data_IF_216656857977
#
_entry.id   IF_216656857977
#
_cell.length_a   1.000
_cell.length_b   1.000
_cell.length_c   1.000
_cell.angle_alpha   90.00
_cell.angle_beta   90.00
_cell.angle_gamma   90.00
#
_symmetry.space_group_name_H-M   'P 1'
#
loop_
_entity.id
_entity.type
_entity.pdbx_description
1 polymer ?
#
# COMPACT_ATOMS: atom_id res chain seq x y z
N UNK A 1 14.19 -8.08 19.15
CA UNK A 1 12.86 -7.66 19.33
C UNK A 1 11.61 -7.60 20.67
N UNK A 2 11.61 -6.76 20.86
CA UNK A 2 10.13 -7.12 22.19
C UNK A 2 9.69 -8.11 21.72
N UNK A 3 9.35 -8.90 22.86
CA UNK A 3 8.41 -10.24 22.82
C UNK A 3 7.93 -10.48 24.33
N UNK A 4 6.58 -10.29 24.64
CA UNK A 4 6.25 -10.38 26.12
C UNK A 4 5.17 -11.02 26.19
N UNK A 5 5.31 -12.37 27.10
CA UNK A 5 4.28 -13.51 27.30
C UNK A 5 4.01 -13.44 28.31
N UNK A 6 2.96 -13.43 28.77
CA UNK A 6 1.75 -13.96 29.86
C UNK A 6 0.49 -14.48 29.98
N UNK A 7 -0.45 -15.05 31.26
CA UNK A 7 -1.32 -16.17 30.89
C UNK A 7 -2.61 -14.56 31.66
N UNK A 8 -3.66 -14.47 31.04
CA UNK A 8 -4.80 -14.37 31.76
C UNK A 8 -5.42 -14.59 33.03
N UNK A 9 -6.42 -14.06 33.51
CA UNK A 9 -6.75 -14.63 35.13
C UNK A 9 -7.59 -15.49 34.28
N UNK A 10 -8.33 -16.11 33.23
CA UNK A 10 -8.90 -17.29 32.65
C UNK A 10 -8.04 -18.63 32.50
N UNK A 11 -6.51 -18.50 32.55
CA UNK A 11 -5.90 -19.50 32.05
C UNK A 11 -4.77 -19.32 30.79
N UNK A 12 -6.23 -18.02 29.69
CA UNK A 12 -5.31 -18.42 28.34
C UNK A 12 -3.98 -17.64 28.44
N UNK A 13 -2.83 -18.16 27.26
CA UNK A 13 -2.37 -17.35 26.59
C UNK A 13 -1.70 -16.19 26.14
N UNK A 14 -1.13 -15.15 26.61
CA UNK A 14 -1.26 -13.92 25.80
C UNK A 14 0.47 -13.80 25.26
N UNK A 15 0.64 -13.59 23.98
CA UNK A 15 1.97 -13.41 23.30
C UNK A 15 1.98 -11.80 22.79
N UNK A 16 2.40 -10.75 23.26
CA UNK A 16 2.74 -9.87 22.50
C UNK A 16 3.77 -9.28 21.76
N UNK A 17 3.73 -9.13 20.62
CA UNK A 17 4.82 -8.83 19.80
C UNK A 17 4.83 -7.04 19.34
N UNK A 18 6.08 -6.22 19.63
CA UNK A 18 6.39 -5.19 19.11
C UNK A 18 7.31 -4.67 18.20
N UNK A 19 7.70 -4.72 17.26
CA UNK A 19 8.56 -4.63 16.48
C UNK A 19 8.81 -2.96 15.78
N UNK A 20 9.34 -2.64 14.76
CA UNK A 20 9.37 -1.05 13.75
C UNK A 20 8.50 -1.12 13.15
N UNK A 21 7.77 -1.90 13.03
CA UNK A 21 6.71 -1.87 11.87
C UNK A 21 4.91 -1.76 12.34
N UNK A 22 5.07 -2.98 13.54
CA UNK A 22 3.49 -2.94 14.20
C UNK A 22 3.84 -3.98 15.15
N UNK A 23 2.42 -3.70 16.43
CA UNK A 23 2.19 -4.52 17.33
C UNK A 23 1.66 -5.54 17.39
N UNK A 24 1.35 -7.15 17.63
CA UNK A 24 0.62 -7.94 17.74
C UNK A 24 0.43 -8.08 19.03
N UNK A 25 -0.83 -8.43 18.82
CA UNK A 25 -1.65 -9.19 20.34
C UNK A 25 -2.33 -10.86 19.99
N UNK A 26 -1.53 -11.73 20.76
CA UNK A 26 -2.06 -13.03 20.37
C UNK A 26 -2.55 -13.67 21.49
N UNK A 27 -4.01 -14.15 21.51
CA UNK A 27 -4.57 -14.82 22.36
C UNK A 27 -5.42 -16.33 22.01
N UNK A 28 -4.30 -17.28 23.28
CA UNK A 28 -4.79 -18.55 23.40
C UNK A 28 -4.15 -19.26 21.58
N UNK A 29 -3.42 -18.48 20.47
CA UNK A 29 -3.30 -18.88 19.09
C UNK A 29 -4.64 -18.22 18.57
N UNK A 30 -5.61 -18.88 19.14
CA UNK A 30 -6.65 -18.53 18.12
C UNK A 30 -7.06 -17.45 18.16
N UNK A 31 -6.57 -16.30 18.35
CA UNK A 31 -7.13 -14.80 18.19
C UNK A 31 -5.39 -13.98 17.80
N UNK A 32 -5.86 -13.41 17.06
CA UNK A 32 -4.25 -12.51 16.19
C UNK A 32 -4.42 -11.03 16.02
N UNK A 33 -4.54 -10.00 17.01
CA UNK A 33 -4.69 -8.72 16.46
C UNK A 33 -3.50 -8.09 15.59
N UNK A 34 -3.71 -7.16 14.95
CA UNK A 34 -2.46 -6.73 14.35
C UNK A 34 -2.79 -5.17 14.01
N UNK A 35 -1.85 -4.32 14.50
CA UNK A 35 -1.61 -3.01 14.74
C UNK A 35 -0.49 -2.45 13.94
N UNK A 36 -1.13 -1.56 13.31
CA UNK A 36 0.58 0.07 12.89
C UNK A 36 0.92 0.41 13.98
N UNK A 37 2.23 1.19 14.07
CA UNK A 37 2.34 2.05 15.14
C UNK A 37 1.97 3.21 15.00
N UNK A 38 0.52 3.76 14.62
CA UNK A 38 -0.43 4.47 14.94
C UNK A 38 -1.60 3.81 16.13
N UNK A 39 -1.71 2.78 15.98
CA UNK A 39 -2.65 2.14 16.89
C UNK A 39 -3.85 1.57 15.97
N UNK A 40 -3.53 1.84 14.38
CA UNK A 40 -4.82 1.00 13.45
C UNK A 40 -4.69 -0.13 13.32
N UNK A 41 -5.92 -0.74 13.15
CA UNK A 41 -6.26 -2.23 13.28
C UNK A 41 -5.63 -2.33 11.56
N UNK A 42 -5.06 -3.74 11.57
CA UNK A 42 -4.30 -3.42 10.11
C UNK A 42 -5.06 -4.81 9.46
N UNK A 43 -5.02 -5.91 10.70
CA UNK A 43 -5.10 -7.54 10.29
C UNK A 43 -5.99 -7.75 11.35
N UNK A 44 -6.60 -9.70 11.33
CA UNK A 44 -7.00 -10.27 12.44
C UNK A 44 -7.24 -11.48 12.11
N UNK A 45 -6.28 -12.26 12.65
CA UNK A 45 -6.71 -14.07 12.67
C UNK A 45 -8.11 -13.97 13.85
N UNK A 46 -8.63 -14.72 13.47
CA UNK A 46 -10.01 -15.26 14.74
C UNK A 46 -10.36 -16.49 13.99
N UNK A 47 -9.83 -17.98 14.52
CA UNK A 47 -10.30 -18.89 14.59
C UNK A 47 -10.19 -19.82 12.94
N UNK A 48 -9.26 -19.51 12.09
CA UNK A 48 -9.12 -19.71 10.83
C UNK A 48 -9.36 -19.09 9.94
N UNK A 49 -10.22 -17.62 10.13
CA UNK A 49 -10.19 -16.71 9.52
C UNK A 49 -9.28 -15.24 9.64
N UNK A 50 -9.27 -14.86 8.55
CA UNK A 50 -8.24 -13.80 8.25
C UNK A 50 -8.56 -12.78 7.49
N UNK A 51 -8.65 -12.17 8.69
CA UNK A 51 -9.52 -10.45 8.12
C UNK A 51 -8.20 -9.32 8.07
N UNK A 52 -8.93 -8.52 6.92
CA UNK A 52 -7.81 -7.85 6.50
C UNK A 52 -8.62 -6.15 6.21
N UNK A 53 -8.41 -5.31 7.17
CA UNK A 53 -8.96 -3.90 6.91
C UNK A 53 -7.83 -3.22 5.95
N UNK A 54 -8.99 -2.31 4.83
CA UNK A 54 -8.20 -1.38 3.95
C UNK A 54 -8.32 0.03 5.18
N UNK A 55 -7.82 1.07 4.11
CA UNK A 55 -7.60 2.45 4.58
C UNK A 55 -8.65 3.18 4.72
N UNK A 56 -9.45 2.83 3.42
CA UNK A 56 -10.81 3.09 3.84
C UNK A 56 -12.12 2.70 4.34
N UNK A 57 -11.51 1.42 5.05
CA UNK A 57 -12.61 1.47 6.49
C UNK A 57 -13.16 -0.15 6.12
N UNK A 58 -12.82 -0.75 5.01
CA UNK A 58 -13.33 -1.84 4.31
C UNK A 58 -12.46 -2.99 5.12
N UNK A 59 -13.71 -4.08 5.12
CA UNK A 59 -12.69 -5.31 5.84
C UNK A 59 -12.72 -6.30 5.24
N UNK A 60 -11.86 -7.21 4.21
CA UNK A 60 -12.03 -8.58 3.72
C UNK A 60 -12.12 -9.63 4.73
N UNK A 61 -12.83 -10.48 4.61
CA UNK A 61 -12.38 -11.93 5.42
C UNK A 61 -12.28 -12.88 4.48
N UNK A 62 -11.31 -13.80 4.69
CA UNK A 62 -10.67 -14.57 3.81
C UNK A 62 -10.81 -16.34 4.54
N UNK A 63 -11.31 -17.41 4.23
CA UNK A 63 -11.08 -18.60 5.11
C UNK A 63 -10.74 -19.58 3.98
N UNK A 64 -10.89 -21.12 4.79
CA UNK A 64 -11.17 -21.99 3.94
C UNK A 64 -12.29 -22.89 4.42
N UNK A 65 -13.33 -23.16 3.25
CA UNK A 65 -14.32 -23.74 3.65
C UNK A 65 -14.07 -25.14 3.94
N UNK A 66 -15.25 -25.95 4.44
CA UNK A 66 -15.07 -27.65 4.44
C UNK A 66 -14.15 -28.50 3.61
N UNK A 67 -14.57 -28.08 1.80
CA UNK A 67 -13.62 -28.66 1.22
C UNK A 67 -11.63 -27.85 0.96
N UNK A 68 -12.03 -27.87 1.73
CA UNK A 68 -10.50 -26.83 1.59
C UNK A 68 -10.32 -25.53 0.63
N UNK A 69 -11.20 -25.33 0.03
CA UNK A 69 -11.46 -24.50 -1.16
C UNK A 69 -10.83 -22.90 -0.31
N UNK A 70 -10.81 -21.73 -0.92
CA UNK A 70 -10.16 -20.47 -0.55
C UNK A 70 -11.49 -19.72 -0.49
N UNK A 71 -12.04 -19.41 0.52
CA UNK A 71 -13.58 -18.42 0.36
C UNK A 71 -13.47 -17.05 0.85
N UNK A 72 -13.92 -16.12 0.29
CA UNK A 72 -13.86 -14.78 0.61
C UNK A 72 -14.88 -13.64 0.57
N UNK A 73 -15.40 -12.85 1.66
CA UNK A 73 -16.36 -11.88 1.50
C UNK A 73 -15.88 -10.58 2.05
N UNK A 74 -16.40 -9.29 1.84
CA UNK A 74 -16.48 -8.29 2.59
C UNK A 74 -17.45 -8.55 3.76
N UNK A 75 -17.06 -7.41 4.74
CA UNK A 75 -18.08 -7.70 6.29
C UNK A 75 -18.97 -6.47 5.72
N UNK A 76 -20.33 -6.45 6.19
CA UNK A 76 -21.45 -5.60 6.35
C UNK A 76 -20.97 -4.80 7.51
N UNK A 77 -21.08 -3.68 7.58
CA UNK A 77 -21.19 -2.68 8.55
C UNK A 77 -20.78 -2.54 10.15
N UNK A 78 -22.30 -3.31 10.11
CA UNK A 78 -22.40 -3.96 11.72
C UNK A 78 -21.35 -5.22 12.11
N UNK A 79 -21.15 -5.61 10.95
CA UNK A 79 -19.87 -6.79 11.45
C UNK A 79 -18.87 -5.99 11.48
N UNK A 80 -17.78 -5.17 10.97
CA UNK A 80 -17.49 -4.12 11.13
C UNK A 80 -17.21 -3.20 12.50
N UNK A 81 -17.98 -2.89 12.72
CA UNK A 81 -18.27 -2.42 14.03
C UNK A 81 -18.17 -3.72 15.44
N UNK A 82 -18.85 -4.46 15.12
CA UNK A 82 -18.67 -5.63 15.63
C UNK A 82 -16.73 -6.50 16.47
N UNK A 83 -16.66 -5.78 15.07
CA UNK A 83 -15.00 -6.22 15.50
C UNK A 83 -14.11 -5.35 15.83
N UNK A 84 -14.58 -4.08 15.67
CA UNK A 84 -13.49 -3.33 16.20
C UNK A 84 -13.93 -3.15 17.57
N UNK A 85 -15.21 -3.11 18.18
CA UNK A 85 -15.81 -3.42 19.64
C UNK A 85 -15.19 -4.65 20.36
N UNK A 86 -14.64 -5.95 19.79
CA UNK A 86 -13.79 -6.95 19.88
C UNK A 86 -12.70 -6.31 19.95
N UNK A 87 -11.85 -5.89 18.89
CA UNK A 87 -11.01 -5.09 19.47
C UNK A 87 -10.21 -4.89 20.58
N UNK A 88 -11.53 -3.75 20.94
CA UNK A 88 -11.06 -2.70 21.94
C UNK A 88 -10.87 -3.74 23.11
N UNK A 89 -11.89 -4.88 23.44
CA UNK A 89 -12.30 -5.40 24.35
C UNK A 89 -11.12 -6.52 24.79
N UNK A 90 -10.24 -7.00 23.48
CA UNK A 90 -9.05 -7.53 23.75
C UNK A 90 -7.92 -7.05 24.40
N UNK A 91 -7.10 -5.52 23.66
CA UNK A 91 -6.41 -4.50 23.75
C UNK A 91 -7.10 -4.44 25.57
N UNK A 92 -8.13 -3.94 26.07
CA UNK A 92 -8.19 -3.28 27.36
C UNK A 92 -8.04 -4.64 27.90
N UNK A 93 -8.71 -5.37 27.66
CA UNK A 93 -7.99 -6.81 28.64
C UNK A 93 -6.38 -7.25 28.80
N UNK A 94 -6.15 -7.15 27.72
CA UNK A 94 -4.36 -7.26 28.08
C UNK A 94 -3.70 -6.36 28.40
N UNK A 95 -4.46 -4.77 28.53
CA UNK A 95 -4.05 -3.62 29.35
C UNK A 95 -4.48 -4.08 30.88
N UNK A 96 -5.47 -4.60 31.33
CA UNK A 96 -5.53 -4.71 32.46
C UNK A 96 -4.99 -5.71 33.56
N UNK A 97 -5.13 -7.17 32.46
CA UNK A 97 -3.73 -7.70 32.90
C UNK A 97 -2.06 -7.81 32.87
N UNK A 98 -2.09 -7.39 32.60
CA UNK A 98 -0.18 -6.17 32.87
C UNK A 98 -0.34 -5.70 33.47
N UNK A 99 -1.19 -5.16 34.71
CA UNK A 99 -1.28 -4.68 36.15
C UNK A 99 -0.70 -5.29 36.94
N UNK A 100 -0.83 -7.37 37.11
CA UNK A 100 -0.35 -8.30 37.85
C UNK A 100 0.60 -8.69 37.01
N UNK A 101 1.18 -8.46 36.29
CA UNK A 101 2.16 -9.57 35.19
C UNK A 101 3.27 -8.69 35.28
N UNK A 102 4.48 -9.41 35.13
CA UNK A 102 6.23 -9.03 35.16
C UNK A 102 6.28 -7.55 34.42
N UNK A 103 6.62 -6.69 34.48
CA UNK A 103 6.66 -5.27 34.10
C UNK A 103 7.09 -5.72 32.70
N UNK A 104 6.78 -5.12 31.18
CA UNK A 104 6.87 -5.74 29.64
C UNK A 104 7.21 -4.63 29.52
N UNK A 105 8.58 -4.92 28.49
CA UNK A 105 9.51 -3.27 27.91
C UNK A 105 8.21 -2.47 27.76
N UNK A 106 9.04 -1.62 28.34
CA UNK A 106 8.32 -0.08 28.49
C UNK A 106 7.26 0.39 27.07
N UNK A 107 7.99 0.11 26.21
CA UNK A 107 7.37 0.66 24.87
C UNK A 107 6.41 -0.53 24.55
N UNK A 108 6.07 -1.18 25.48
CA UNK A 108 4.65 -2.25 25.08
C UNK A 108 3.04 -1.61 25.26
N UNK A 109 3.53 -1.06 26.34
CA UNK A 109 1.95 -0.88 27.39
C UNK A 109 1.45 0.77 26.70
N UNK A 110 2.88 2.02 26.21
CA UNK A 110 2.32 2.90 25.49
C UNK A 110 1.73 2.38 23.93
N UNK A 111 1.79 1.19 23.55
CA UNK A 111 1.86 0.76 21.71
C UNK A 111 0.21 0.46 22.38
N UNK A 112 -0.03 -0.28 23.48
CA UNK A 112 -1.20 -1.11 23.92
C UNK A 112 -2.42 0.16 23.79
N UNK A 113 -1.87 1.32 24.66
CA UNK A 113 -3.02 2.74 25.22
C UNK A 113 -3.19 3.07 23.43
N UNK A 114 -2.22 3.71 22.56
CA UNK A 114 -1.85 3.76 21.53
C UNK A 114 -3.25 2.74 20.47
N UNK A 115 -3.47 1.93 20.85
CA UNK A 115 -4.37 1.24 19.99
C UNK A 115 -5.63 1.24 20.43
N UNK A 116 -5.97 1.28 22.00
CA UNK A 116 -7.23 1.08 22.46
C UNK A 116 -7.37 2.45 22.37
N UNK A 117 -6.87 3.59 22.04
CA UNK A 117 -7.44 5.34 22.55
C UNK A 117 -8.02 5.33 20.55
N UNK A 118 -7.34 4.10 19.56
CA UNK A 118 -7.28 4.42 18.47
C UNK A 118 -9.38 4.70 17.53
N UNK A 119 -9.24 5.95 16.81
CA UNK A 119 -10.59 6.63 16.72
C UNK A 119 -10.79 6.39 15.14
N UNK A 120 -11.31 5.04 15.01
CA UNK A 120 -11.86 5.11 13.78
C UNK A 120 -12.63 5.65 12.65
N UNK A 121 -13.46 6.32 13.30
CA UNK A 121 -14.09 7.69 12.65
C UNK A 121 -13.47 8.55 11.47
N UNK A 122 -12.58 9.45 13.21
CA UNK A 122 -11.62 9.85 13.01
C UNK A 122 -10.78 9.54 11.69
N UNK A 123 -10.51 8.69 11.56
CA UNK A 123 -9.31 7.92 10.65
C UNK A 123 -9.85 7.82 9.43
N UNK A 124 -11.11 7.41 9.22
CA UNK A 124 -11.52 7.49 8.11
C UNK A 124 -11.81 8.61 7.24
N UNK A 125 -11.81 9.73 8.00
CA UNK A 125 -12.22 11.15 7.45
C UNK A 125 -10.65 11.79 7.39
N UNK A 126 -10.00 11.42 8.35
CA UNK A 126 -8.55 11.76 7.35
C UNK A 126 -8.07 11.01 6.07
N UNK A 127 -8.33 10.14 6.47
CA UNK A 127 -8.16 8.96 4.77
C UNK A 127 -8.76 9.55 3.14
N UNK A 128 -10.51 10.08 3.68
CA UNK A 128 -10.76 10.92 2.77
C UNK A 128 -10.50 12.37 2.42
N UNK A 129 -9.73 12.68 3.18
CA UNK A 129 -9.38 14.25 2.93
C UNK A 129 -8.10 14.06 2.39
N UNK A 130 -7.36 12.88 2.66
CA UNK A 130 -5.75 12.54 1.74
C UNK A 130 -5.80 11.72 0.45
N UNK A 131 -6.93 11.60 0.44
CA UNK A 131 -7.17 10.41 -0.82
C UNK A 131 -8.27 10.83 -1.62
N UNK A 132 -8.38 11.13 -3.06
CA UNK A 132 -9.12 10.40 -3.62
C UNK A 132 -9.44 9.03 -4.05
N UNK A 133 -10.56 8.48 -4.39
CA UNK A 133 -10.64 7.07 -4.29
C UNK A 133 -9.66 5.96 -5.00
N UNK A 134 -8.67 5.15 -4.13
CA UNK A 134 -7.46 4.60 -4.90
C UNK A 134 -7.85 3.36 -5.57
N UNK A 135 -7.59 3.14 -6.66
CA UNK A 135 -8.07 2.06 -7.64
C UNK A 135 -6.79 1.14 -7.36
N UNK A 136 -7.46 0.21 -8.65
CA UNK A 136 -6.38 -1.13 -8.74
C UNK A 136 -5.12 -0.86 -8.37
N UNK A 137 -3.83 -1.21 -7.60
CA UNK A 137 -2.47 -1.37 -7.76
C UNK A 137 -1.95 -2.95 -8.03
N UNK A 138 -0.79 -3.07 -8.69
CA UNK A 138 -0.20 -4.15 -9.17
C UNK A 138 -0.42 -5.33 -7.80
N UNK A 139 -0.37 -6.40 -7.83
CA UNK A 139 -0.36 -7.17 -6.82
C UNK A 139 0.67 -7.15 -5.63
N UNK A 140 1.87 -7.11 -5.94
CA UNK A 140 3.22 -7.02 -5.29
C UNK A 140 3.58 -5.48 -4.72
N UNK A 141 2.20 -4.21 -5.46
CA UNK A 141 1.99 -3.28 -4.86
C UNK A 141 1.33 -2.73 -4.04
N UNK A 142 0.37 -3.70 -3.11
CA UNK A 142 -0.94 -3.02 -2.80
C UNK A 142 -0.73 -3.19 -1.22
N UNK A 143 1.05 -2.78 -0.77
CA UNK A 143 1.20 -2.47 0.60
C UNK A 143 1.69 -0.73 0.21
N UNK A 144 2.41 -0.57 -1.23
CA UNK A 144 2.84 1.03 -1.24
C UNK A 144 2.20 1.99 -0.15
N UNK A 145 2.78 3.54 -0.28
CA UNK A 145 2.63 4.63 -0.27
C UNK A 145 2.33 4.86 -1.41
N UNK A 146 0.74 5.55 -1.90
CA UNK A 146 0.35 5.89 -2.83
C UNK A 146 0.58 7.04 -2.82
N UNK A 147 0.74 7.90 -3.93
CA UNK A 147 1.06 9.60 -4.35
C UNK A 147 0.07 9.84 -5.62
N UNK A 148 -0.39 10.44 -5.57
CA UNK A 148 -1.71 10.68 -6.57
C UNK A 148 -1.35 11.78 -7.40
N UNK A 149 0.16 11.83 -8.18
CA UNK A 149 0.26 13.01 -9.20
C UNK A 149 -0.51 12.89 -10.21
N UNK A 150 -1.47 12.40 -10.35
CA UNK A 150 -2.47 12.02 -11.61
C UNK A 150 -3.96 11.71 -10.83
N UNK A 151 -4.67 11.87 -11.03
CA UNK A 151 -6.09 11.60 -10.74
C UNK A 151 -6.50 10.91 -12.12
N UNK A 152 -7.60 10.01 -11.67
CA UNK A 152 -8.29 9.07 -13.49
C UNK A 152 -7.72 8.21 -13.99
N UNK A 153 -7.84 8.62 -15.58
CA UNK A 153 -7.42 7.83 -16.55
C UNK A 153 -7.22 8.63 -17.66
N UNK A 154 -6.33 9.10 -18.23
CA UNK A 154 -6.18 9.69 -19.29
C UNK A 154 -6.54 9.32 -20.63
N UNK A 155 -6.91 8.04 -20.91
CA UNK A 155 -7.45 7.35 -22.31
C UNK A 155 -8.80 7.53 -21.60
N UNK A 156 -8.86 6.27 -20.96
CA UNK A 156 -10.54 5.78 -20.28
C UNK A 156 -11.75 5.43 -21.04
N UNK A 157 -11.14 4.67 -22.18
CA UNK A 157 -12.11 4.04 -23.42
C UNK A 157 -12.31 2.18 -23.28
N UNK A 158 -11.03 2.31 -22.78
CA UNK A 158 -11.14 0.72 -23.12
C UNK A 158 -12.59 0.12 -22.27
N UNK A 159 -13.18 -0.70 -23.09
CA UNK A 159 -13.89 -1.84 -23.04
C UNK A 159 -14.62 -2.57 -21.37
N UNK A 160 -13.40 -2.93 -21.43
CA UNK A 160 -13.47 -3.84 -19.79
C UNK A 160 -12.74 -2.68 -18.81
N UNK A 161 -12.69 -1.88 -18.45
CA UNK A 161 -12.05 -0.96 -17.83
C UNK A 161 -13.34 0.11 -17.09
N UNK A 162 -13.95 -0.25 -15.56
CA UNK A 162 -14.41 0.32 -14.84
C UNK A 162 -14.01 1.40 -14.05
N UNK A 163 -12.75 1.15 -14.11
CA UNK A 163 -12.06 1.60 -12.48
C UNK A 163 -12.10 3.59 -12.16
N UNK A 164 -11.71 4.14 -13.67
CA UNK A 164 -11.71 5.33 -13.78
C UNK A 164 -12.77 6.51 -13.96
N UNK A 165 -14.39 5.48 -14.05
CA UNK A 165 -15.15 6.46 -14.55
C UNK A 165 -16.09 7.34 -14.15
N UNK A 166 -15.32 7.37 -12.61
CA UNK A 166 -16.17 8.33 -11.59
C UNK A 166 -15.43 9.35 -11.61
N UNK A 167 -14.50 9.98 -12.13
CA UNK A 167 -13.18 10.68 -11.96
C UNK A 167 -12.79 11.66 -13.63
N UNK A 168 -12.84 12.69 -13.58
CA UNK A 168 -12.45 13.08 -14.84
C UNK A 168 -10.54 12.92 -15.03
N UNK A 169 -9.97 12.96 -15.84
CA UNK A 169 -7.93 12.82 -15.95
C UNK A 169 -7.37 14.60 -15.66
N UNK A 170 -6.55 14.10 -14.69
CA UNK A 170 -6.16 15.44 -14.13
C UNK A 170 -4.68 15.19 -13.67
N UNK A 171 -3.81 16.03 -14.01
CA UNK A 171 -2.35 16.30 -13.44
C UNK A 171 -2.56 17.60 -12.07
N UNK A 172 -1.75 16.69 -11.26
CA UNK A 172 -1.78 17.81 -10.36
C UNK A 172 -0.52 19.09 -10.34
N UNK A 173 -0.65 20.14 -9.96
CA UNK A 173 0.34 20.78 -9.92
C UNK A 173 1.58 20.56 -8.55
N UNK A 174 2.95 21.15 -8.92
CA UNK A 174 3.85 21.02 -7.77
C UNK A 174 3.12 21.17 -6.68
N UNK A 175 2.78 22.31 -6.67
CA UNK A 175 1.84 22.66 -5.05
C UNK A 175 0.94 21.86 -4.52
N UNK A 176 -0.19 21.64 -5.02
CA UNK A 176 -1.17 20.72 -5.20
C UNK A 176 -0.61 19.38 -4.32
N UNK A 177 0.51 18.51 -5.45
CA UNK A 177 1.13 17.19 -4.78
C UNK A 177 1.90 17.48 -3.59
N UNK A 178 3.38 18.71 -3.79
CA UNK A 178 3.65 18.77 -2.44
C UNK A 178 2.79 18.75 -1.29
N UNK A 179 1.36 19.37 -1.12
CA UNK A 179 0.40 19.45 -0.12
C UNK A 179 -0.11 18.12 0.09
N UNK A 180 -0.11 17.29 -0.79
CA UNK A 180 -1.13 15.88 -1.28
C UNK A 180 0.02 14.76 -0.79
N UNK A 181 1.38 15.29 -0.41
CA UNK A 181 2.58 14.33 0.02
C UNK A 181 2.28 14.69 1.55
N UNK A 182 2.20 15.86 1.82
CA UNK A 182 2.36 16.47 3.51
C UNK A 182 0.77 15.96 3.93
N UNK A 183 -0.39 15.87 3.22
CA UNK A 183 -1.87 15.34 3.94
C UNK A 183 -1.38 13.69 4.15
N UNK A 184 -0.80 12.99 3.25
CA UNK A 184 -0.74 11.64 3.54
C UNK A 184 0.53 11.53 4.34
N UNK A 185 1.43 11.96 4.71
CA UNK A 185 2.47 11.91 5.94
C UNK A 185 1.62 12.28 7.07
N UNK A 186 1.22 12.95 6.69
CA UNK A 186 0.28 13.72 8.23
C UNK A 186 -0.70 12.25 8.53
N UNK A 187 -1.59 11.78 7.48
CA UNK A 187 -2.48 10.82 7.95
C UNK A 187 -1.89 9.43 8.22
N UNK A 188 -0.80 8.97 7.80
CA UNK A 188 0.04 7.54 8.23
C UNK A 188 0.81 7.99 9.50
N UNK A 189 1.43 9.03 9.52
CA UNK A 189 1.92 9.20 11.04
C UNK A 189 3.18 8.07 11.35
N UNK A 190 3.45 7.76 12.10
CA UNK A 190 3.91 6.25 13.07
C UNK A 190 3.76 5.24 11.95
N UNK A 191 2.55 5.29 11.58
CA UNK A 191 2.26 3.62 10.92
C UNK A 191 2.80 3.95 9.43
N UNK A 192 3.55 5.14 8.66
CA UNK A 192 4.51 4.68 7.50
C UNK A 192 5.27 4.11 7.58
N UNK A 193 5.87 3.52 8.64
CA UNK A 193 6.57 2.31 8.96
C UNK A 193 6.46 1.46 8.38
N UNK A 194 5.09 0.84 8.33
CA UNK A 194 4.86 -0.41 7.56
C UNK A 194 4.71 -0.08 5.64
N UNK A 195 4.67 1.17 5.26
CA UNK A 195 5.46 1.26 3.72
C UNK A 195 7.03 1.28 3.14
N UNK A 196 6.66 0.09 2.28
CA UNK A 196 8.07 0.01 2.00
C UNK A 196 8.32 0.75 0.65
N UNK A 197 7.81 1.12 -0.33
CA UNK A 197 7.52 1.79 -1.54
C UNK A 197 6.31 2.41 -1.64
N UNK A 198 6.83 3.32 -2.85
CA UNK A 198 5.79 4.18 -3.40
C UNK A 198 5.62 3.87 -4.42
N UNK A 199 4.05 4.18 -4.59
CA UNK A 199 3.38 4.00 -5.85
C UNK A 199 2.53 5.34 -6.23
N UNK A 200 3.43 5.74 -7.56
CA UNK A 200 2.89 7.21 -7.90
C UNK A 200 1.56 6.86 -9.27
N UNK A 201 0.56 7.41 -8.02
CA UNK A 201 -0.61 7.02 -8.95
C UNK A 201 -1.16 8.13 -9.57
N UNK A 202 -2.33 8.24 -10.22
CA UNK A 202 -3.02 6.95 -10.86
C UNK A 202 -3.31 6.20 -11.73
N UNK A 203 -4.09 5.99 -13.00
CA UNK A 203 -3.88 5.14 -13.78
C UNK A 203 -2.61 4.95 -15.05
N UNK A 204 -1.90 6.21 -14.48
CA UNK A 204 -1.45 6.69 -15.21
C UNK A 204 -0.61 7.66 -15.19
N UNK A 205 0.69 7.38 -14.14
CA UNK A 205 1.64 9.09 -13.34
C UNK A 205 2.75 9.32 -14.92
N UNK A 206 3.13 8.39 -15.63
CA UNK A 206 4.06 8.91 -16.60
C UNK A 206 3.49 9.30 -18.00
N UNK A 207 2.19 9.55 -18.26
CA UNK A 207 1.38 10.15 -19.27
C UNK A 207 2.05 11.54 -18.98
N UNK A 208 2.84 12.29 -17.87
CA UNK A 208 3.04 13.37 -16.94
C UNK A 208 4.01 14.04 -18.50
N UNK A 209 3.91 15.18 -18.93
CA UNK A 209 5.42 15.76 -19.87
C UNK A 209 6.35 15.79 -18.81
N UNK A 210 7.18 15.34 -19.61
CA UNK A 210 8.65 15.37 -18.36
C UNK A 210 9.19 16.75 -17.63
N UNK A 211 9.00 17.66 -18.14
CA UNK A 211 9.20 18.82 -17.76
C UNK A 211 8.14 19.15 -16.33
N UNK A 212 7.46 18.25 -16.91
CA UNK A 212 5.80 18.52 -15.19
C UNK A 212 6.87 17.56 -14.50
N UNK A 213 6.62 16.10 -14.45
CA UNK A 213 7.14 15.31 -14.15
C UNK A 213 8.33 15.34 -13.01
N UNK A 214 9.31 15.65 -13.49
CA UNK A 214 10.64 15.84 -12.85
C UNK A 214 10.74 16.62 -11.31
N UNK A 215 9.92 17.75 -11.46
CA UNK A 215 9.42 18.47 -10.46
C UNK A 215 8.71 17.76 -9.24
N UNK A 216 7.68 16.62 -10.10
CA UNK A 216 6.97 16.08 -8.84
C UNK A 216 7.60 14.55 -8.21
N UNK A 217 8.81 14.16 -8.98
CA UNK A 217 9.66 13.34 -8.28
C UNK A 217 11.04 14.02 -7.42
N UNK A 218 10.95 15.20 -7.83
CA UNK A 218 11.82 16.02 -7.05
C UNK A 218 11.22 16.26 -5.21
N UNK A 219 9.62 16.45 -5.59
CA UNK A 219 8.67 16.74 -4.39
C UNK A 219 9.16 15.32 -3.14
N UNK A 220 8.84 13.78 -4.40
CA UNK A 220 9.26 13.04 -3.43
C UNK A 220 10.33 12.69 -2.95
N UNK A 221 11.69 12.58 -3.98
CA UNK A 221 13.11 12.79 -3.44
C UNK A 221 13.33 14.02 -2.27
N UNK A 222 12.57 14.77 -1.85
CA UNK A 222 12.60 15.78 -0.55
C UNK A 222 12.12 15.00 0.47
N UNK A 223 10.96 14.20 0.55
CA UNK A 223 10.12 13.56 1.59
C UNK A 223 10.76 12.33 1.72
N UNK A 224 11.30 11.30 0.92
CA UNK A 224 11.50 10.25 1.15
C UNK A 224 13.07 10.06 0.63
N UNK A 225 13.93 9.35 1.52
CA UNK A 225 14.77 8.54 1.01
C UNK A 225 14.43 7.26 0.33
N UNK A 226 15.52 7.27 -0.75
CA UNK A 226 15.07 5.62 -1.77
C UNK A 226 16.06 5.29 -1.98
N UNK A 227 15.84 3.68 -1.14
CA UNK A 227 17.15 2.58 -1.32
C UNK A 227 18.07 2.77 -2.28
N UNK A 228 19.46 3.18 -2.17
CA UNK A 228 20.43 2.77 -3.22
C UNK A 228 19.70 1.45 -3.95
N UNK A 229 20.91 1.09 -5.33
CA UNK A 229 20.51 -0.08 -5.62
C UNK A 229 21.99 -0.97 -5.57
N UNK A 230 21.81 -2.19 -5.28
CA UNK A 230 22.95 -3.22 -5.34
C UNK A 230 22.89 -3.59 -3.63
N UNK A 231 22.52 -3.12 -2.72
CA UNK A 231 22.67 -3.44 -1.38
C UNK A 231 21.91 -4.96 -1.34
N UNK A 232 22.29 -5.39 -0.58
CA UNK A 232 22.29 -7.34 0.00
C UNK A 232 21.41 -6.69 0.85
N UNK A 233 20.57 -8.01 1.13
CA UNK A 233 19.67 -8.25 2.28
C UNK A 233 20.05 -7.54 3.49
N UNK A 234 20.78 -8.05 4.15
CA UNK A 234 21.30 -7.17 4.89
C UNK A 234 21.71 -5.78 5.11
N UNK A 235 22.23 -5.34 3.69
CA UNK A 235 22.26 -4.09 4.02
C UNK A 235 21.45 -3.08 3.94
N UNK A 236 20.66 -3.83 3.17
CA UNK A 236 18.97 -3.18 2.85
C UNK A 236 18.19 -2.57 3.90
N UNK A 237 18.15 -3.82 4.79
CA UNK A 237 17.47 -4.45 6.22
C UNK A 237 17.90 -2.78 7.23
N UNK A 238 19.46 -2.87 7.13
CA UNK A 238 20.21 -1.70 7.95
C UNK A 238 20.04 -0.27 7.64
N UNK A 239 20.25 0.02 6.62
CA UNK A 239 19.72 1.23 5.69
C UNK A 239 17.98 1.93 6.05
N UNK A 240 17.14 0.58 5.88
CA UNK A 240 15.87 1.17 6.01
C UNK A 240 15.66 1.24 7.40
N UNK A 241 16.12 0.63 8.32
CA UNK A 241 16.14 1.32 10.18
C UNK A 241 16.54 2.43 10.32
N UNK A 242 18.16 3.07 9.21
CA UNK A 242 18.21 4.40 9.59
C UNK A 242 17.61 5.42 8.86
N UNK A 243 16.64 5.12 8.01
CA UNK A 243 16.09 6.25 7.26
C UNK A 243 14.40 5.93 8.05
N UNK A 244 13.59 6.45 8.19
CA UNK A 244 12.57 6.64 8.77
C UNK A 244 11.34 7.02 7.53
N UNK A 245 12.16 7.27 6.55
CA UNK A 245 11.23 7.47 5.40
C UNK A 245 11.76 7.13 4.22
N UNK A 246 12.55 5.83 4.88
CA UNK A 246 13.36 5.33 3.68
C UNK A 246 12.46 4.02 3.02
N UNK A 247 12.58 3.99 1.56
CA UNK A 247 11.76 3.32 0.17
C UNK A 247 12.46 2.35 -0.51
N UNK A 248 12.04 1.46 -1.05
CA UNK A 248 12.59 0.99 -1.74
C UNK A 248 12.78 1.44 -3.04
N UNK A 249 11.78 2.03 -4.03
CA UNK A 249 11.39 2.21 -4.58
C UNK A 249 10.19 3.24 -5.04
N UNK A 250 10.09 3.91 -6.49
CA UNK A 250 9.00 4.29 -7.24
C UNK A 250 8.40 3.32 -7.99
N UNK A 251 7.21 3.42 -8.00
CA UNK A 251 6.70 2.43 -8.94
C UNK A 251 5.72 2.99 -9.67
N UNK A 252 5.20 2.93 -10.94
CA UNK A 252 3.57 3.79 -11.49
C UNK A 252 3.25 2.30 -13.11
N UNK A 253 2.06 2.72 -13.03
CA UNK A 253 1.42 2.01 -14.42
C UNK A 253 1.94 3.43 -15.08
N UNK A 254 2.29 2.56 -16.59
CA UNK A 254 1.96 3.48 -18.08
C UNK A 254 1.27 2.33 -19.21
N UNK A 255 0.38 3.97 -20.02
CA UNK A 255 0.27 3.06 -21.23
C UNK A 255 1.47 3.00 -22.30
N UNK A 256 0.60 2.07 -23.23
CA UNK A 256 2.12 1.89 -24.78
C UNK A 256 2.34 3.01 -24.98
N UNK A 257 0.93 4.31 -25.05
CA UNK A 257 1.10 5.40 -25.96
C UNK A 257 1.92 6.37 -25.29
N UNK A 258 1.89 6.62 -23.49
CA UNK A 258 2.50 7.21 -23.09
C UNK A 258 3.87 7.36 -22.90
N UNK A 259 4.74 5.96 -22.79
CA UNK A 259 5.72 5.16 -22.65
C UNK A 259 6.89 5.91 -24.11
N UNK A 260 5.36 6.05 -25.42
CA UNK A 260 6.19 6.47 -26.78
C UNK A 260 6.68 7.62 -26.35
N UNK A 261 6.12 8.99 -25.72
CA UNK A 261 6.46 9.73 -25.67
C UNK A 261 7.59 10.48 -24.50
N UNK A 262 8.38 8.93 -23.69
CA UNK A 262 9.29 9.75 -23.45
C UNK A 262 10.90 8.71 -24.26
N UNK A 263 12.02 9.30 -24.44
CA UNK A 263 13.24 8.84 -24.35
C UNK A 263 13.87 7.91 -23.24
N UNK A 264 14.53 7.32 -23.80
CA UNK A 264 15.72 6.12 -22.63
C UNK A 264 15.92 7.42 -21.96
N UNK A 265 16.63 8.47 -22.11
CA UNK A 265 17.26 9.72 -21.34
C UNK A 265 16.46 10.07 -20.15
N UNK A 266 14.94 10.11 -20.70
CA UNK A 266 13.78 10.89 -19.66
C UNK A 266 13.73 9.65 -18.48
N UNK A 267 13.31 8.43 -18.96
CA UNK A 267 13.56 7.05 -18.06
C UNK A 267 14.68 7.17 -17.24
N UNK A 268 16.16 7.16 -17.87
CA UNK A 268 17.37 7.68 -17.04
C UNK A 268 16.83 8.40 -16.05
N UNK A 269 16.55 9.51 -16.30
CA UNK A 269 16.25 10.96 -15.15
C UNK A 269 15.47 10.05 -14.22
N UNK A 270 14.25 9.69 -14.62
CA UNK A 270 13.69 9.01 -13.60
C UNK A 270 13.87 8.12 -12.76
N UNK A 271 14.84 7.31 -13.17
CA UNK A 271 15.52 5.97 -12.40
C UNK A 271 16.55 6.35 -11.72
N UNK A 272 17.26 7.95 -11.71
CA UNK A 272 18.29 8.56 -10.73
C UNK A 272 17.58 8.93 -9.85
N UNK A 273 16.20 9.75 -9.88
CA UNK A 273 15.37 9.92 -8.93
C UNK A 273 14.61 8.81 -8.06
N UNK A 274 14.62 7.45 -8.31
CA UNK A 274 14.30 6.57 -7.97
C UNK A 274 12.99 5.37 -8.51
N UNK A 275 13.06 5.82 -9.47
CA UNK A 275 11.95 4.77 -10.54
C UNK A 275 12.55 3.75 -10.76
N UNK A 276 12.13 2.61 -10.25
CA UNK A 276 12.72 1.46 -10.35
C UNK A 276 11.62 0.23 -11.23
N UNK A 277 10.45 0.23 -11.32
CA UNK A 277 9.67 -0.62 -11.91
C UNK A 277 8.48 0.40 -12.46
N UNK A 278 7.77 0.05 -13.53
CA UNK A 278 6.86 0.60 -14.45
C UNK A 278 5.98 -0.71 -14.68
N UNK A 279 4.76 -0.49 -14.40
CA UNK A 279 3.66 -1.42 -15.09
C UNK A 279 2.80 -1.05 -16.53
N UNK A 280 2.48 -1.66 -17.19
CA UNK A 280 2.17 -1.88 -18.45
C UNK A 280 0.74 -2.67 -19.15
N UNK A 281 0.13 -2.23 -19.16
CA UNK A 281 -1.11 -3.27 -19.41
C UNK A 281 -1.18 -3.30 -21.33
N UNK A 282 -0.83 -4.40 -21.37
CA UNK A 282 -0.39 -5.26 -22.63
C UNK A 282 -1.94 -5.81 -22.89
N UNK A 283 -2.94 -6.64 -22.47
CA UNK A 283 -3.39 -6.94 -22.25
C UNK A 283 -4.12 -8.54 -22.95
N UNK A 284 -2.99 -8.42 -24.67
CA UNK A 284 -3.02 -9.32 -25.22
C UNK A 284 -2.61 -8.70 -25.89
N UNK A 285 -1.39 -9.95 -27.37
CA UNK A 285 -0.65 -9.62 -28.63
C UNK A 285 -1.45 -9.89 -29.45
N UNK A 286 -2.86 -10.10 -29.36
CA UNK A 286 -3.76 -10.53 -30.63
C UNK A 286 -4.16 -9.12 -30.61
N UNK A 287 -3.67 -8.24 -32.36
CA UNK A 287 -4.31 -6.70 -32.39
C UNK A 287 -5.66 -6.74 -32.84
N UNK A 288 -6.51 -7.38 -32.99
CA UNK A 288 -8.09 -7.78 -33.23
C UNK A 288 -8.80 -7.62 -31.27
N UNK A 289 -8.14 -8.08 -30.78
CA UNK A 289 -8.71 -8.19 -29.38
C UNK A 289 -8.39 -6.71 -28.70
N UNK A 290 -7.09 -6.32 -29.05
CA UNK A 290 -6.20 -4.95 -28.51
C UNK A 290 -7.56 -3.88 -29.36
N UNK A 291 -7.84 -4.10 -30.44
CA UNK A 291 -9.01 -3.22 -31.35
C UNK A 291 -10.42 -3.33 -30.73
N UNK A 292 -10.78 -4.24 -30.36
CA UNK A 292 -11.76 -4.51 -29.55
C UNK A 292 -11.94 -3.74 -28.22
N UNK A 293 -10.88 -4.31 -27.23
CA UNK A 293 -10.53 -3.78 -26.33
C UNK A 293 -10.73 -2.36 -26.55
N UNK A 294 -10.35 -1.25 -27.41
CA UNK A 294 -10.02 -0.36 -27.69
C UNK A 294 -8.91 0.06 -27.17
N UNK A 295 -7.83 -0.84 -26.96
CA UNK A 295 -6.12 -0.23 -26.42
C UNK A 295 -5.72 0.84 -27.42
N UNK A 296 -4.55 2.04 -26.75
CA UNK A 296 -4.48 2.89 -27.35
C UNK A 296 -3.64 2.30 -28.12
N UNK A 297 -2.77 1.12 -28.16
CA UNK A 297 -1.46 0.89 -28.41
C UNK A 297 -1.52 -0.69 -29.00
N UNK A 298 -0.72 -0.52 -30.21
CA UNK A 298 -0.36 -2.19 -30.98
C UNK A 298 0.72 -2.74 -30.17
N UNK A 299 0.50 -3.97 -30.16
CA UNK A 299 1.55 -4.94 -29.24
C UNK A 299 3.46 -5.00 -29.44
N UNK A 300 3.17 -4.46 -30.91
CA UNK A 300 4.86 -3.58 -31.31
C UNK A 300 5.38 -3.11 -30.75
N UNK A 301 3.94 -1.86 -30.35
CA UNK A 301 4.27 -0.19 -29.68
C UNK A 301 4.40 -0.30 -28.41
N UNK A 302 3.83 -1.83 -27.70
CA UNK A 302 4.08 -2.17 -25.96
C UNK A 302 5.28 -2.77 -26.67
N UNK A 303 5.85 -3.37 -27.13
CA UNK A 303 7.37 -4.30 -27.23
C UNK A 303 8.28 -3.27 -27.48
N UNK A 304 8.25 -1.92 -28.25
CA UNK A 304 9.62 -1.08 -28.37
C UNK A 304 9.16 -0.10 -26.58
N UNK A 305 7.97 0.29 -26.45
CA UNK A 305 8.35 1.06 -25.08
C UNK A 305 8.72 0.13 -24.03
N UNK A 306 8.82 -0.99 -23.93
CA UNK A 306 9.42 -2.43 -23.01
C UNK A 306 10.90 -2.32 -22.96
N UNK A 307 11.35 -2.14 -24.38
CA UNK A 307 12.78 -2.31 -24.88
C UNK A 307 13.49 -0.95 -24.09
N UNK A 308 12.75 0.17 -24.65
CA UNK A 308 13.53 1.26 -24.11
C UNK A 308 13.28 1.61 -22.74
N UNK A 309 12.62 1.09 -21.87
CA UNK A 309 12.44 1.44 -20.73
C UNK A 309 13.62 0.72 -19.58
N UNK A 310 13.70 -0.92 -20.35
CA UNK A 310 14.68 -1.61 -20.08
C UNK A 310 16.18 -0.90 -20.18
N UNK A 311 16.37 -0.66 -21.66
CA UNK A 311 17.70 -0.04 -21.91
C UNK A 311 17.65 1.47 -21.04
N UNK A 312 16.82 1.92 -20.41
CA UNK A 312 17.05 2.74 -19.16
C UNK A 312 17.47 1.98 -17.80
N UNK A 313 17.28 0.62 -17.78
CA UNK A 313 17.83 0.08 -16.79
C UNK A 313 16.61 -0.05 -15.23
N UNK A 314 15.02 0.43 -16.12
CA UNK A 314 13.97 0.00 -15.31
C UNK A 314 13.06 -1.20 -15.44
N UNK A 315 12.94 -1.82 -14.22
CA UNK A 315 12.15 -3.18 -14.26
C UNK A 315 10.71 -2.71 -14.83
N UNK A 316 10.29 -3.67 -15.83
CA UNK A 316 8.56 -3.41 -16.45
C UNK A 316 7.97 -4.82 -15.85
N UNK A 317 6.73 -4.61 -15.35
CA UNK A 317 5.50 -5.75 -15.29
C UNK A 317 4.87 -5.69 -16.71
N UNK A 318 4.55 -6.59 -16.76
CA UNK A 318 3.59 -6.83 -18.19
C UNK A 318 2.11 -7.44 -17.36
N UNK A 319 0.90 -6.53 -17.82
CA UNK A 319 0.27 -7.44 -17.56
C UNK A 319 -0.83 -7.96 -18.65
N UNK A 320 -1.23 -8.85 -18.32
CA UNK A 320 -2.01 -9.67 -19.06
C UNK A 320 -3.08 -10.43 -18.91
N UNK A 321 -4.34 -10.09 -19.71
CA UNK A 321 -6.09 -10.74 -19.71
C UNK A 321 -5.76 -12.41 -20.69
N UNK A 322 -6.03 -13.48 -19.72
CA UNK A 322 -6.14 -14.48 -20.08
C UNK A 322 -7.11 -15.12 -20.73
N UNK A 323 -8.22 -14.07 -20.50
CA UNK A 323 -9.77 -14.19 -20.64
C UNK A 323 -10.62 -14.68 -19.62
#
# INVERSE_FOLDING_TARGET
MPHYDFTLSDGRPVHIRLNDVALTISIDVLLIDTFDLAGRLFGVFDRGVNLRRGLDGSVLARWRDEDHRRARRWLAEDEVDALLKKMRENVATTLEALTDAPPPPSDIRPALEQALAFDYDADLRRFHRAYRPISILPPDQYQALVLQATEGCSFNTCTFCALYRDRPFRIKTPAEFEQHVADVLDFFGPGLSMRRSIFLADANALIIPQKRLLPLMQIVARHFSILPAGLDAPARRAWLRQHPRGMTGIYAFVDGLSAERKSVRDFEKLRALGLRRVYIGLESGDEALLAWLRKPSTAAEMVAAVGRMKAAGLQVGVIVLLG
#
